data_IF_560006768290
#
_entry.id   IF_560006768290
#
_cell.length_a   1.000
_cell.length_b   1.000
_cell.length_c   1.000
_cell.angle_alpha   90.00
_cell.angle_beta   90.00
_cell.angle_gamma   90.00
#
_symmetry.space_group_name_H-M   'P 1'
#
loop_
_entity.id
_entity.type
_entity.pdbx_description
1 polymer ?
#
# COMPACT_ATOMS: atom_id res chain seq x y z
N UNK A 1 17.85 -21.17 -15.94
CA UNK A 1 18.49 -22.64 -15.24
C UNK A 1 18.53 -23.51 -16.52
N UNK A 2 19.44 -24.11 -16.33
CA UNK A 2 20.06 -25.16 -17.84
C UNK A 2 19.86 -26.30 -17.14
N UNK A 3 18.63 -27.10 -18.19
CA UNK A 3 18.35 -27.84 -17.94
C UNK A 3 19.05 -28.67 -18.37
N UNK A 4 20.29 -29.77 -19.27
CA UNK A 4 20.87 -30.61 -18.54
C UNK A 4 20.73 -31.72 -19.39
N UNK A 5 21.78 -31.91 -20.36
CA UNK A 5 22.49 -32.71 -20.89
C UNK A 5 23.38 -33.68 -20.16
N UNK A 6 23.36 -34.22 -18.61
CA UNK A 6 24.21 -34.79 -18.51
C UNK A 6 23.48 -36.09 -18.02
N UNK A 7 22.57 -36.78 -18.62
CA UNK A 7 21.95 -38.03 -18.16
C UNK A 7 22.02 -38.94 -19.71
N UNK A 8 22.79 -38.46 -20.82
CA UNK A 8 23.10 -39.73 -21.61
C UNK A 8 24.47 -39.86 -21.99
N UNK A 9 25.04 -40.05 -21.02
CA UNK A 9 26.89 -40.05 -21.26
C UNK A 9 27.38 -41.64 -20.46
N UNK A 10 26.18 -42.28 -19.94
CA UNK A 10 27.06 -43.75 -19.63
C UNK A 10 26.09 -45.13 -19.61
N UNK A 11 25.31 -44.68 -20.94
CA UNK A 11 25.26 -45.95 -21.50
C UNK A 11 26.02 -47.00 -22.39
N UNK A 12 26.06 -48.40 -21.96
CA UNK A 12 26.69 -49.07 -23.58
C UNK A 12 26.32 -48.89 -24.93
N UNK A 13 27.17 -48.69 -25.25
CA UNK A 13 27.07 -48.26 -27.06
C UNK A 13 25.95 -49.30 -27.38
N UNK A 14 24.68 -48.75 -26.90
CA UNK A 14 23.75 -49.18 -28.15
C UNK A 14 24.01 -48.59 -29.47
N UNK A 15 23.97 -49.56 -30.51
CA UNK A 15 23.87 -48.85 -32.01
C UNK A 15 22.56 -48.01 -32.11
N UNK A 16 22.78 -46.85 -31.89
CA UNK A 16 21.66 -45.91 -31.93
C UNK A 16 21.15 -45.73 -33.70
N UNK A 17 20.12 -45.93 -34.09
CA UNK A 17 20.13 -45.13 -35.19
C UNK A 17 19.76 -44.35 -35.71
N UNK A 18 21.00 -43.45 -36.11
CA UNK A 18 21.14 -42.25 -36.19
C UNK A 18 19.72 -41.01 -36.85
N UNK A 19 19.34 -41.98 -37.60
CA UNK A 19 17.73 -40.89 -38.08
C UNK A 19 16.98 -41.04 -36.70
N UNK A 20 16.72 -42.21 -35.77
CA UNK A 20 15.95 -41.76 -34.78
C UNK A 20 16.44 -41.14 -33.86
N UNK A 21 17.79 -40.83 -33.82
CA UNK A 21 18.62 -39.54 -32.63
C UNK A 21 18.35 -38.48 -33.69
N UNK A 22 18.25 -37.95 -34.50
CA UNK A 22 18.31 -36.98 -35.59
C UNK A 22 16.30 -36.38 -35.01
N UNK A 23 15.58 -37.31 -35.65
CA UNK A 23 13.95 -37.03 -35.11
C UNK A 23 14.16 -37.25 -33.71
N UNK A 24 14.53 -37.30 -32.74
CA UNK A 24 14.47 -37.05 -31.08
C UNK A 24 14.94 -35.17 -31.05
N UNK A 25 16.02 -35.06 -31.49
CA UNK A 25 16.60 -33.90 -31.57
C UNK A 25 15.81 -32.28 -32.56
N UNK A 26 14.71 -33.03 -33.56
CA UNK A 26 14.31 -32.26 -34.13
C UNK A 26 12.40 -32.10 -33.06
N UNK A 27 12.27 -33.20 -32.52
CA UNK A 27 11.42 -33.38 -31.62
C UNK A 27 11.42 -32.17 -30.33
N UNK A 28 12.62 -31.80 -29.83
CA UNK A 28 13.35 -31.27 -28.91
C UNK A 28 13.29 -30.17 -29.33
N UNK A 29 13.68 -29.65 -29.88
CA UNK A 29 14.07 -27.94 -30.68
C UNK A 29 12.81 -28.03 -31.02
N UNK A 30 11.36 -28.55 -31.83
CA UNK A 30 10.57 -28.12 -32.02
C UNK A 30 9.67 -27.94 -30.39
N UNK A 31 9.75 -28.78 -29.55
CA UNK A 31 9.39 -28.17 -28.12
C UNK A 31 9.46 -27.42 -27.06
N UNK A 32 11.28 -26.72 -27.56
CA UNK A 32 12.15 -25.69 -27.04
C UNK A 32 11.27 -24.79 -27.79
N UNK A 33 11.38 -24.37 -29.18
CA UNK A 33 10.70 -23.13 -29.59
C UNK A 33 9.02 -22.97 -29.67
N UNK A 34 8.72 -24.16 -29.22
CA UNK A 34 7.04 -23.90 -29.02
C UNK A 34 7.05 -23.23 -27.44
N UNK A 35 8.05 -23.71 -26.56
CA UNK A 35 8.03 -22.88 -24.71
C UNK A 35 8.66 -21.99 -25.41
N UNK A 36 9.54 -21.56 -25.92
CA UNK A 36 10.02 -20.44 -26.20
C UNK A 36 9.32 -19.18 -26.98
N UNK A 37 8.07 -19.32 -27.46
CA UNK A 37 7.12 -18.81 -28.64
C UNK A 37 5.60 -18.30 -27.39
N UNK A 38 5.82 -19.48 -26.22
CA UNK A 38 4.70 -19.29 -25.38
C UNK A 38 5.20 -17.71 -24.14
N UNK A 39 6.97 -17.19 -24.08
CA UNK A 39 7.34 -16.44 -23.52
C UNK A 39 7.11 -14.93 -24.33
N UNK A 40 6.45 -13.90 -23.44
CA UNK A 40 5.94 -12.98 -24.18
C UNK A 40 6.84 -11.99 -23.63
N UNK A 41 7.75 -11.26 -24.46
CA UNK A 41 8.23 -10.42 -23.88
C UNK A 41 7.99 -9.28 -23.17
N UNK A 42 8.67 -8.73 -22.10
CA UNK A 42 7.59 -7.55 -21.08
C UNK A 42 6.93 -6.56 -21.74
N UNK A 43 5.78 -6.01 -22.08
CA UNK A 43 5.40 -4.45 -22.62
C UNK A 43 6.18 -3.70 -22.77
N UNK A 44 6.55 -2.77 -23.52
CA UNK A 44 7.26 -1.54 -23.44
C UNK A 44 8.46 -1.22 -24.75
N UNK A 45 9.36 -0.26 -23.94
CA UNK A 45 10.48 -0.22 -25.16
C UNK A 45 11.45 -0.46 -24.11
N UNK A 46 12.87 -0.18 -24.47
CA UNK A 46 14.06 -0.44 -23.65
C UNK A 46 14.59 -1.62 -23.21
N UNK A 47 15.55 -1.42 -22.18
CA UNK A 47 15.66 -2.48 -21.29
C UNK A 47 14.77 -2.92 -20.10
N UNK A 48 14.26 -4.00 -19.74
CA UNK A 48 13.67 -4.75 -18.08
C UNK A 48 14.79 -3.64 -17.27
N UNK A 49 13.84 -2.90 -16.62
CA UNK A 49 14.90 -2.20 -15.54
C UNK A 49 14.68 -2.93 -13.83
N UNK A 50 13.86 -3.78 -13.85
CA UNK A 50 13.57 -4.42 -12.64
C UNK A 50 12.75 -5.82 -13.09
N UNK A 51 12.89 -6.98 -11.90
CA UNK A 51 12.01 -7.87 -12.14
C UNK A 51 12.31 -8.74 -10.89
N UNK A 52 11.00 -9.11 -9.97
CA UNK A 52 11.12 -9.91 -9.04
C UNK A 52 9.98 -10.41 -8.49
N UNK A 53 9.95 -11.25 -7.48
CA UNK A 53 8.80 -12.27 -7.24
C UNK A 53 8.13 -11.77 -6.18
N UNK A 54 6.39 -11.31 -6.05
CA UNK A 54 5.80 -11.20 -5.11
C UNK A 54 4.27 -12.31 -5.13
N UNK A 55 4.26 -12.85 -3.79
CA UNK A 55 3.29 -13.27 -3.45
C UNK A 55 2.88 -14.41 -4.74
N UNK A 56 4.20 -15.44 -5.17
CA UNK A 56 3.54 -16.48 -6.56
C UNK A 56 4.17 -15.50 -7.77
N UNK A 57 3.59 -14.63 -7.96
CA UNK A 57 3.81 -13.68 -9.48
C UNK A 57 5.46 -13.18 -9.56
N UNK A 58 5.72 -13.51 -10.94
CA UNK A 58 6.68 -12.43 -11.33
C UNK A 58 6.45 -10.82 -11.60
N UNK A 59 7.16 -9.96 -11.11
CA UNK A 59 6.70 -8.51 -11.19
C UNK A 59 7.95 -8.08 -12.37
N UNK A 60 7.85 -7.09 -13.52
CA UNK A 60 8.75 -6.50 -14.23
C UNK A 60 8.23 -5.02 -14.23
N UNK A 61 9.43 -4.46 -14.09
CA UNK A 61 9.56 -2.90 -14.71
C UNK A 61 10.29 -2.73 -16.09
N UNK A 62 9.65 -1.89 -16.76
CA UNK A 62 10.17 -1.44 -18.22
C UNK A 62 9.59 -0.12 -18.61
N UNK A 63 10.27 0.89 -19.27
CA UNK A 63 9.75 1.97 -20.02
C UNK A 63 7.94 1.67 -20.47
N UNK A 64 7.28 2.65 -20.50
CA UNK A 64 5.95 2.29 -21.61
C UNK A 64 6.78 2.75 -23.17
N UNK A 65 5.73 2.30 -23.81
CA UNK A 65 6.21 3.12 -25.42
C UNK A 65 6.08 4.70 -25.47
N UNK A 66 6.98 5.32 -26.04
CA UNK A 66 7.36 7.17 -25.75
C UNK A 66 8.48 6.89 -24.47
N UNK A 67 8.65 6.21 -23.51
CA UNK A 67 9.72 6.55 -22.53
C UNK A 67 9.20 7.34 -21.59
N UNK A 68 7.93 7.83 -21.92
CA UNK A 68 7.75 8.71 -21.03
C UNK A 68 7.51 8.25 -19.18
N UNK A 69 6.90 7.01 -18.94
CA UNK A 69 6.95 6.53 -17.59
C UNK A 69 7.17 4.91 -18.06
N UNK A 70 7.63 3.98 -16.65
CA UNK A 70 7.65 3.22 -16.24
C UNK A 70 6.32 2.51 -16.19
N UNK A 71 6.43 1.71 -16.65
CA UNK A 71 4.70 -0.02 -16.60
C UNK A 71 5.41 -0.97 -15.46
N UNK A 72 4.68 -1.13 -14.78
CA UNK A 72 4.42 -2.58 -13.82
C UNK A 72 3.69 -3.43 -14.56
N UNK A 73 4.37 -4.70 -14.87
CA UNK A 73 3.95 -5.76 -15.01
C UNK A 73 4.13 -6.85 -14.68
N UNK A 74 2.69 -7.46 -14.39
CA UNK A 74 2.60 -8.50 -13.09
C UNK A 74 2.74 -10.01 -14.53
N UNK A 75 3.46 -10.92 -14.34
CA UNK A 75 3.31 -12.43 -15.22
C UNK A 75 2.09 -12.78 -14.95
N UNK A 76 1.00 -13.28 -16.44
CA UNK A 76 0.08 -14.28 -16.22
C UNK A 76 0.30 -16.01 -16.79
N UNK A 77 -0.92 -16.38 -16.91
CA UNK A 77 -1.02 -18.15 -18.14
C UNK A 77 -0.59 -17.40 -19.52
N UNK A 78 -0.77 -15.89 -19.71
CA UNK A 78 -1.04 -15.28 -21.19
C UNK A 78 -0.16 -14.71 -21.23
N UNK A 79 0.64 -14.55 -20.71
CA UNK A 79 2.40 -13.35 -21.17
C UNK A 79 2.00 -11.97 -19.93
N UNK A 80 2.04 -11.21 -19.82
CA UNK A 80 2.20 -10.00 -19.08
C UNK A 80 0.98 -9.05 -19.09
N UNK A 81 0.32 -8.43 -17.66
CA UNK A 81 -0.69 -8.15 -17.18
C UNK A 81 -0.34 -6.62 -16.54
N UNK A 82 -0.50 -5.11 -18.02
CA UNK A 82 0.22 -4.02 -16.64
C UNK A 82 -0.50 -4.26 -15.66
N UNK A 83 -0.08 -3.62 -14.62
CA UNK A 83 -0.72 -3.36 -12.93
C UNK A 83 -1.38 -2.04 -13.31
N UNK A 84 -2.26 -1.31 -12.89
CA UNK A 84 -3.35 -0.14 -12.74
C UNK A 84 -2.21 0.11 -11.43
N UNK A 85 -2.00 1.42 -11.27
CA UNK A 85 -1.23 2.39 -10.40
C UNK A 85 -1.99 2.44 -9.27
N UNK A 86 -3.49 3.08 -9.63
CA UNK A 86 -4.82 3.60 -9.14
C UNK A 86 -4.67 5.31 -8.93
N UNK A 87 -5.20 5.86 -8.05
CA UNK A 87 -5.18 7.24 -8.34
C UNK A 87 -5.03 7.51 -6.97
N UNK A 88 -4.69 8.88 -6.68
CA UNK A 88 -3.93 9.50 -5.20
C UNK A 88 -4.23 10.98 -5.54
N UNK A 89 -4.20 11.69 -4.13
CA UNK A 89 -4.37 12.75 -3.46
C UNK A 89 -3.20 13.20 -2.36
N UNK A 90 -2.65 14.43 -3.12
CA UNK A 90 -1.46 15.08 -1.91
C UNK A 90 -2.13 15.40 -0.85
N UNK A 91 -1.47 15.54 0.03
CA UNK A 91 -1.89 16.34 1.20
C UNK A 91 -1.25 17.39 1.90
N UNK A 92 -0.79 18.59 2.12
CA UNK A 92 0.38 19.01 2.82
C UNK A 92 -0.18 19.42 4.41
N UNK A 93 -0.93 19.35 5.01
CA UNK A 93 -1.68 19.75 6.38
C UNK A 93 -2.42 19.11 6.97
N UNK A 94 -2.29 18.15 8.32
CA UNK A 94 -3.06 17.82 8.91
C UNK A 94 -3.70 18.30 10.67
N UNK A 95 -4.95 17.37 10.65
CA UNK A 95 -5.60 18.00 12.01
C UNK A 95 -5.35 16.75 12.97
N UNK A 96 -5.60 17.14 14.59
CA UNK A 96 -5.46 16.10 15.23
C UNK A 96 -7.14 15.86 15.75
N UNK A 97 -7.71 15.45 14.43
CA UNK A 97 -9.35 14.94 14.80
C UNK A 97 -9.25 13.75 13.98
N UNK A 98 -8.52 12.95 13.75
CA UNK A 98 -8.10 11.57 13.51
C UNK A 98 -7.52 11.48 12.35
N UNK A 99 -7.19 10.31 12.04
CA UNK A 99 -5.85 9.84 11.12
C UNK A 99 -6.48 9.34 9.95
N UNK A 100 -6.46 9.59 8.38
CA UNK A 100 -7.01 8.98 7.50
C UNK A 100 -6.65 7.24 7.31
N UNK A 101 -7.55 6.55 7.29
CA UNK A 101 -7.28 5.75 7.69
C UNK A 101 -7.57 4.07 6.36
N UNK A 102 -7.42 3.39 6.18
CA UNK A 102 -7.81 2.38 4.67
C UNK A 102 -8.65 1.89 5.25
N UNK A 103 -9.90 1.83 3.75
CA UNK A 103 -11.08 1.34 4.34
C UNK A 103 -12.37 3.01 4.30
N UNK A 104 -11.70 3.88 5.19
CA UNK A 104 -12.34 5.05 5.37
C UNK A 104 -13.34 5.57 3.74
N UNK A 105 -14.67 5.88 4.06
CA UNK A 105 -15.03 7.01 2.97
C UNK A 105 -14.12 8.84 3.01
N UNK A 106 -13.82 9.04 2.42
CA UNK A 106 -13.37 10.80 2.35
C UNK A 106 -14.46 11.79 1.72
N UNK A 107 -14.83 12.91 1.89
CA UNK A 107 -14.67 13.70 0.92
C UNK A 107 -14.70 15.06 1.03
N UNK A 108 -14.59 15.30 0.05
CA UNK A 108 -14.05 16.76 -0.39
C UNK A 108 -15.07 17.90 0.48
N UNK A 109 -14.56 19.08 1.65
CA UNK A 109 -15.59 19.43 2.13
C UNK A 109 -15.97 20.63 1.18
N UNK A 110 -15.44 21.19 -0.09
CA UNK A 110 -15.84 22.31 -1.36
C UNK A 110 -16.35 21.71 -2.46
N UNK A 111 -16.09 20.77 -2.75
CA UNK A 111 -16.26 19.82 -3.73
C UNK A 111 -17.25 19.18 -3.55
N UNK A 112 -17.60 18.39 -2.47
CA UNK A 112 -18.73 17.23 -2.42
C UNK A 112 -17.96 16.07 -2.75
N UNK A 113 -16.88 15.97 -3.74
CA UNK A 113 -16.16 15.21 -4.20
C UNK A 113 -15.84 13.78 -3.08
N UNK A 114 -16.06 12.20 -3.51
CA UNK A 114 -16.08 11.72 -2.45
C UNK A 114 -14.89 10.36 -2.82
N UNK A 115 -14.41 9.49 -1.96
CA UNK A 115 -13.46 8.61 -2.62
C UNK A 115 -13.85 7.85 -1.32
N UNK A 116 -12.64 6.19 -1.41
CA UNK A 116 -12.51 5.43 -0.05
C UNK A 116 -10.87 5.33 -0.10
N UNK A 117 -10.48 5.43 0.58
CA UNK A 117 -8.87 5.23 1.31
C UNK A 117 -8.32 3.81 0.90
N UNK A 118 -7.23 3.73 0.16
CA UNK A 118 -6.97 2.27 -0.29
C UNK A 118 -5.24 2.11 0.62
N UNK A 119 -4.86 3.47 0.71
CA UNK A 119 -3.47 3.57 1.35
C UNK A 119 -3.48 4.83 1.39
N UNK A 120 -2.48 5.11 2.64
CA UNK A 120 -1.59 6.30 3.24
C UNK A 120 -0.40 6.23 3.21
N UNK A 121 0.23 7.41 2.70
CA UNK A 121 1.98 7.32 3.36
C UNK A 121 2.28 8.89 3.55
N UNK A 122 3.02 8.97 4.75
CA UNK A 122 3.04 10.58 5.26
C UNK A 122 4.23 10.59 5.93
N UNK A 123 4.80 11.80 5.76
CA UNK A 123 6.32 12.47 6.61
C UNK A 123 5.69 13.20 7.76
N UNK A 124 6.60 13.42 8.43
CA UNK A 124 6.52 14.31 9.95
C UNK A 124 5.28 13.82 10.87
N UNK A 125 4.88 14.86 11.59
CA UNK A 125 3.93 14.23 12.84
C UNK A 125 2.84 14.54 12.68
N UNK A 126 1.57 13.52 12.70
CA UNK A 126 -0.14 13.68 12.03
C UNK A 126 -0.28 15.12 12.86
N UNK A 127 -0.18 15.45 14.35
CA UNK A 127 -0.70 15.91 15.35
C UNK A 127 -0.38 17.76 14.95
N UNK A 128 0.67 17.89 14.19
CA UNK A 128 0.91 19.01 14.01
C UNK A 128 1.30 19.67 12.47
N UNK A 129 0.50 18.63 11.85
CA UNK A 129 0.86 19.17 10.02
C UNK A 129 1.55 18.02 9.01
N UNK A 130 1.37 16.70 9.36
CA UNK A 130 2.32 15.92 8.16
C UNK A 130 1.93 16.34 7.02
N UNK A 131 2.78 16.03 5.97
CA UNK A 131 2.21 16.12 4.50
C UNK A 131 2.66 14.53 3.74
N UNK A 132 1.86 14.33 3.07
CA UNK A 132 1.98 12.73 1.81
C UNK A 132 0.88 12.88 1.33
N UNK A 133 0.65 11.48 0.52
CA UNK A 133 -0.25 11.18 -0.14
C UNK A 133 -1.62 10.13 0.42
N UNK A 134 -2.47 10.40 -0.20
CA UNK A 134 -3.55 8.94 -0.32
C UNK A 134 -4.17 8.11 -1.30
N UNK A 135 -3.62 7.20 -1.38
CA UNK A 135 -4.12 6.61 -2.68
C UNK A 135 -5.56 6.38 -2.25
N UNK A 136 -6.59 6.24 -3.29
CA UNK A 136 -8.04 6.28 -3.33
C UNK A 136 -8.75 5.52 -4.61
N UNK A 137 -9.50 5.16 -4.38
CA UNK A 137 -10.99 4.58 -5.08
C UNK A 137 -12.41 4.77 -5.01
N UNK A 138 -13.04 4.22 -5.97
CA UNK A 138 -14.18 4.26 -5.81
C UNK A 138 -14.96 5.86 -5.33
N UNK A 139 -14.40 6.88 -6.86
CA UNK A 139 -13.83 8.19 -6.49
C UNK A 139 -15.01 8.38 -7.24
N UNK A 140 -16.34 9.52 -7.07
CA UNK A 140 -16.83 10.30 -7.42
C UNK A 140 -16.90 11.95 -7.23
N UNK A 141 -17.06 12.69 -8.34
CA UNK A 141 -17.07 13.84 -8.22
C UNK A 141 -15.42 14.73 -8.82
N UNK A 142 -14.97 16.06 -8.37
CA UNK A 142 -13.58 16.12 -8.61
C UNK A 142 -12.76 16.93 -7.06
N UNK A 143 -11.80 16.40 -6.58
CA UNK A 143 -11.37 16.95 -5.67
C UNK A 143 -10.46 18.23 -6.03
N UNK A 144 -10.54 19.12 -5.21
CA UNK A 144 -10.24 20.72 -5.53
C UNK A 144 -8.46 20.46 -4.85
N UNK A 145 -7.70 21.67 -5.42
CA UNK A 145 -6.73 22.11 -4.57
C UNK A 145 -6.98 22.61 -3.49
N UNK A 146 -6.62 22.93 -2.23
CA UNK A 146 -6.28 22.80 -0.86
C UNK A 146 -7.49 23.18 -0.56
N UNK A 147 -8.88 22.31 -0.44
CA UNK A 147 -9.68 21.54 0.05
C UNK A 147 -9.59 21.09 1.40
N UNK A 148 -10.34 21.00 2.19
CA UNK A 148 -10.16 20.37 3.42
C UNK A 148 -11.02 18.98 3.41
N UNK A 149 -10.15 17.83 3.71
CA UNK A 149 -10.42 16.66 3.47
C UNK A 149 -10.87 16.05 4.90
N UNK A 150 -12.61 15.54 4.49
CA UNK A 150 -13.05 14.97 5.69
C UNK A 150 -13.46 13.36 5.77
N UNK A 151 -13.35 13.04 7.15
CA UNK A 151 -13.85 11.82 7.00
C UNK A 151 -14.90 11.65 8.45
N UNK A 152 -15.32 10.36 8.87
CA UNK A 152 -16.34 9.98 9.97
C UNK A 152 -15.60 9.74 10.33
N UNK A 153 -16.03 10.19 11.90
CA UNK A 153 -14.91 9.57 13.07
C UNK A 153 -15.99 9.46 14.47
N UNK A 154 -15.61 9.05 15.33
CA UNK A 154 -16.20 8.94 16.71
C UNK A 154 -15.44 9.83 17.89
N UNK A 155 -16.21 10.81 18.03
CA UNK A 155 -15.03 11.52 19.70
C UNK A 155 -15.48 10.78 20.69
N UNK A 156 -14.50 10.68 21.58
CA UNK A 156 -14.43 9.95 23.04
C UNK A 156 -13.74 10.42 24.21
N UNK A 157 -14.56 10.23 25.43
CA UNK A 157 -13.62 11.24 26.44
C UNK A 157 -13.99 9.69 27.88
N UNK A 158 -13.69 10.15 29.11
CA UNK A 158 -13.75 9.10 29.89
C UNK A 158 -13.12 7.95 29.70
N UNK A 159 -11.83 7.62 28.71
CA UNK A 159 -11.61 6.67 28.65
C UNK A 159 -11.13 5.53 29.68
N UNK A 160 -10.99 4.55 29.90
CA UNK A 160 -10.91 3.72 31.24
C UNK A 160 -10.27 2.25 30.82
N UNK A 161 -10.30 1.70 29.69
CA UNK A 161 -9.24 0.97 28.92
C UNK A 161 -9.11 1.17 27.75
N UNK A 162 -7.64 0.77 27.08
CA UNK A 162 -7.03 0.73 25.72
C UNK A 162 -8.58 0.23 24.62
N UNK A 163 -8.82 1.50 24.01
CA UNK A 163 -9.10 0.89 22.27
C UNK A 163 -8.51 0.82 21.46
N UNK A 164 -8.32 -0.23 20.93
CA UNK A 164 -7.13 -1.00 19.97
C UNK A 164 -7.65 -0.55 17.98
N UNK A 165 -6.73 -0.43 17.74
CA UNK A 165 -7.15 -0.65 16.01
C UNK A 165 -7.68 -2.11 15.94
N UNK A 166 -8.75 -2.17 14.89
CA UNK A 166 -9.39 -3.68 14.49
C UNK A 166 -10.25 -3.82 15.98
N UNK A 167 -10.24 -2.92 16.55
CA UNK A 167 -11.47 -3.84 18.02
C UNK A 167 -12.98 -2.99 17.05
N UNK A 168 -13.82 -4.46 17.33
CA UNK A 168 -15.64 -3.74 16.94
C UNK A 168 -16.00 -3.18 18.02
N UNK A 169 -16.65 -2.32 17.82
CA UNK A 169 -17.00 -1.25 19.16
C UNK A 169 -18.69 -1.05 18.98
N UNK A 170 -19.39 -1.60 19.88
CA UNK A 170 -20.56 -1.25 19.88
C UNK A 170 -21.07 -0.32 20.44
N UNK A 171 -22.32 0.23 20.47
CA UNK A 171 -22.82 1.40 21.59
C UNK A 171 -23.78 0.90 22.44
N UNK A 172 -23.90 1.21 23.75
CA UNK A 172 -24.20 0.30 24.52
C UNK A 172 -25.92 0.40 25.08
N UNK A 173 -26.26 1.82 24.53
CA UNK A 173 -27.96 2.02 24.45
C UNK A 173 -28.41 2.29 22.72
N UNK A 174 -27.72 2.44 21.87
CA UNK A 174 -27.84 2.51 20.55
C UNK A 174 -27.82 1.04 20.07
N UNK A 175 -26.81 0.81 20.22
CA UNK A 175 -26.45 -0.74 19.38
C UNK A 175 -25.96 -0.18 18.14
N UNK A 176 -25.69 0.78 18.13
CA UNK A 176 -24.82 1.12 16.66
C UNK A 176 -23.39 0.42 16.76
N UNK A 177 -22.91 -0.05 15.89
CA UNK A 177 -21.73 -0.61 15.47
C UNK A 177 -20.40 0.18 14.71
N UNK A 178 -18.76 -0.03 15.03
CA UNK A 178 -17.81 0.44 13.91
C UNK A 178 -16.86 -0.60 14.11
N UNK A 179 -16.04 -0.56 13.13
CA UNK A 179 -14.43 -0.52 13.01
C UNK A 179 -13.90 0.36 13.25
N UNK A 180 -13.08 0.29 14.61
CA UNK A 180 -11.75 0.98 14.61
C UNK A 180 -10.28 1.20 13.84
N UNK A 181 -10.00 1.73 13.48
CA UNK A 181 -8.88 1.73 12.44
C UNK A 181 -7.50 2.33 13.45
N UNK A 182 -7.86 3.30 13.76
CA UNK A 182 -7.22 4.60 14.50
C UNK A 182 -7.35 4.44 15.82
N UNK A 183 -7.06 5.53 16.64
CA UNK A 183 -7.23 5.93 18.15
C UNK A 183 -6.57 7.05 18.08
N UNK A 184 -6.80 8.28 17.87
CA UNK A 184 -6.08 9.40 18.38
C UNK A 184 -6.17 10.32 19.85
N UNK A 185 -5.05 9.69 20.65
CA UNK A 185 -5.52 11.00 21.99
C UNK A 185 -5.01 12.14 21.75
N UNK A 186 -6.13 13.09 22.18
CA UNK A 186 -5.43 14.23 22.71
C UNK A 186 -5.13 15.13 23.82
N UNK A 187 -6.36 14.20 25.09
CA UNK A 187 -5.79 14.49 25.99
C UNK A 187 -5.54 13.38 26.94
N UNK A 188 -5.30 13.55 28.64
CA UNK A 188 -5.49 12.33 29.47
C UNK A 188 -5.23 10.85 28.71
N UNK A 189 -5.07 9.93 29.96
CA UNK A 189 -4.73 8.48 29.50
C UNK A 189 -5.66 7.39 29.59
N UNK A 190 -5.35 6.34 29.21
CA UNK A 190 -6.57 5.49 29.94
C UNK A 190 -5.97 5.23 31.06
N UNK A 191 -4.71 4.79 31.41
CA UNK A 191 -4.05 4.57 32.91
C UNK A 191 -4.17 5.75 34.08
N UNK A 192 -5.18 6.68 33.64
CA UNK A 192 -5.94 7.73 34.44
C UNK A 192 -7.11 7.85 34.44
N UNK A 193 -7.82 6.82 33.77
CA UNK A 193 -9.45 6.55 33.51
C UNK A 193 -10.10 8.22 32.76
N UNK A 194 -9.13 9.09 32.38
CA UNK A 194 -9.38 10.24 31.73
C UNK A 194 -9.36 10.36 30.13
N UNK A 195 -8.94 9.60 29.21
CA UNK A 195 -8.50 9.30 28.18
C UNK A 195 -9.75 10.24 27.57
N UNK A 196 -9.32 11.31 26.54
CA UNK A 196 -9.82 11.84 25.52
C UNK A 196 -10.23 12.00 24.05
N UNK A 197 -10.46 11.65 22.80
CA UNK A 197 -9.32 11.58 21.48
C UNK A 197 -10.92 10.88 20.75
N UNK A 198 -10.57 10.73 19.11
CA UNK A 198 -10.98 10.59 17.98
C UNK A 198 -11.12 9.20 18.17
N UNK A 199 -11.87 8.14 17.21
CA UNK A 199 -11.72 6.95 17.01
C UNK A 199 -11.55 7.41 15.40
N UNK A 200 -10.68 6.92 14.48
CA UNK A 200 -10.73 7.25 13.06
C UNK A 200 -11.60 5.74 12.47
N UNK A 201 -12.70 5.60 12.14
CA UNK A 201 -13.50 3.97 12.15
C UNK A 201 -13.85 3.94 10.40
N UNK A 202 -14.37 2.71 10.14
CA UNK A 202 -14.83 1.89 9.06
C UNK A 202 -16.07 1.24 9.39
N UNK A 203 -16.94 1.07 8.31
CA UNK A 203 -17.90 0.24 8.90
C UNK A 203 -19.17 0.76 9.84
N UNK A 204 -19.23 1.50 10.01
CA UNK A 204 -20.10 2.66 10.82
C UNK A 204 -21.48 2.35 10.17
N UNK A 205 -22.21 2.14 11.66
CA UNK A 205 -24.13 1.24 11.17
C UNK A 205 -24.52 2.24 12.42
N UNK A 206 -25.75 2.87 12.17
CA UNK A 206 -26.37 3.36 13.37
C UNK A 206 -25.56 4.71 13.74
N UNK A 207 -26.71 5.64 14.72
CA UNK A 207 -26.41 6.84 15.20
C UNK A 207 -25.89 6.73 16.60
N UNK A 208 -24.93 6.65 17.51
CA UNK A 208 -24.60 6.90 18.46
C UNK A 208 -25.05 8.17 19.50
N UNK A 209 -24.95 8.01 20.72
CA UNK A 209 -25.49 9.16 21.35
C UNK A 209 -24.56 9.68 22.40
N UNK A 210 -24.68 10.91 22.88
CA UNK A 210 -23.54 11.87 23.77
C UNK A 210 -23.88 11.26 25.22
N UNK A 211 -22.28 10.77 25.50
CA UNK A 211 -22.00 10.17 27.01
C UNK A 211 -22.93 8.60 26.96
N UNK A 212 -23.36 7.50 25.93
CA UNK A 212 -23.50 6.41 25.89
C UNK A 212 -22.16 5.07 25.98
N UNK A 213 -21.89 4.64 26.51
CA UNK A 213 -20.47 3.68 26.46
C UNK A 213 -20.50 3.09 25.45
N UNK A 214 -18.96 2.83 24.69
CA UNK A 214 -18.07 2.63 23.83
C UNK A 214 -17.51 1.26 24.36
N UNK A 215 -18.39 0.13 23.95
CA UNK A 215 -18.13 -1.15 24.64
C UNK A 215 -17.15 -1.70 22.92
N UNK A 216 -16.28 -2.56 23.81
CA UNK A 216 -15.77 -3.80 23.27
C UNK A 216 -15.86 -5.25 23.92
N UNK A 217 -16.67 -6.04 23.26
CA UNK A 217 -16.77 -7.19 23.44
C UNK A 217 -17.64 -7.45 24.92
N UNK A 218 -18.87 -6.53 25.00
CA UNK A 218 -19.60 -5.95 25.86
C UNK A 218 -18.98 -5.66 26.96
N UNK A 219 -17.65 -5.00 27.13
CA UNK A 219 -16.80 -4.11 28.33
C UNK A 219 -17.07 -3.00 27.96
N UNK A 220 -17.46 -1.92 28.69
CA UNK A 220 -17.18 -0.21 28.61
C UNK A 220 -15.29 -0.16 28.21
N UNK A 221 -15.09 0.62 27.91
CA UNK A 221 -13.71 1.42 27.01
C UNK A 221 -13.84 2.81 27.34
N UNK A 222 -14.87 3.67 26.68
CA UNK A 222 -15.01 5.08 26.99
C UNK A 222 -16.19 5.53 26.82
N UNK A 223 -16.62 6.86 26.81
CA UNK A 223 -18.10 7.21 26.37
C UNK A 223 -18.21 8.26 25.27
N UNK A 224 -18.98 7.89 24.54
CA UNK A 224 -19.19 8.66 23.45
C UNK A 224 -19.03 10.42 23.31
N UNK A 225 -18.75 11.25 23.16
CA UNK A 225 -18.27 12.85 23.43
C UNK A 225 -18.72 13.49 22.06
N UNK A 226 -20.34 13.79 21.95
CA UNK A 226 -20.68 14.45 21.03
C UNK A 226 -22.47 14.14 20.68
N UNK A 227 -23.43 15.18 20.44
CA UNK A 227 -24.62 14.71 20.44
C UNK A 227 -25.02 13.88 19.51
N UNK A 228 -24.36 13.64 18.26
CA UNK A 228 -24.73 12.61 17.28
C UNK A 228 -23.39 12.53 16.42
N UNK A 229 -23.20 11.19 16.84
CA UNK A 229 -21.60 10.32 16.24
C UNK A 229 -22.01 9.00 15.31
N UNK A 230 -21.44 8.72 14.27
CA UNK A 230 -19.98 9.22 13.68
C UNK A 230 -20.24 10.64 13.30
N UNK A 231 -19.30 11.67 13.43
CA UNK A 231 -19.50 13.03 13.12
C UNK A 231 -18.39 12.95 12.20
N UNK A 232 -18.66 14.11 10.83
CA UNK A 232 -18.02 14.18 9.63
C UNK A 232 -16.60 15.03 10.10
N UNK A 233 -15.43 15.05 10.67
CA UNK A 233 -14.44 16.23 10.83
C UNK A 233 -13.39 16.18 9.82
N UNK A 234 -12.94 17.41 9.73
CA UNK A 234 -11.65 17.52 8.95
C UNK A 234 -10.55 16.95 9.34
N UNK A 235 -9.71 16.21 8.76
CA UNK A 235 -8.77 15.21 9.02
C UNK A 235 -7.17 15.72 7.82
N UNK A 236 -7.47 16.43 6.97
CA UNK A 236 -5.91 16.59 5.84
C UNK A 236 -6.65 17.91 5.48
N UNK A 237 -5.83 18.38 4.43
CA UNK A 237 -6.33 19.45 3.26
C UNK A 237 -5.28 18.75 1.90
N UNK A 238 -6.35 19.04 1.06
CA UNK A 238 -5.36 18.96 -0.55
C UNK A 238 -4.38 19.72 -0.43
N UNK A 239 -3.35 18.69 -1.00
CA UNK A 239 -2.11 19.66 -2.00
C UNK A 239 -2.01 18.89 -3.38
N UNK A 240 -2.86 20.05 -4.14
CA UNK A 240 -3.22 19.64 -5.84
C UNK A 240 -4.37 18.98 -6.02
N UNK A 241 -5.10 18.87 -7.22
CA UNK A 241 -5.71 17.82 -7.76
C UNK A 241 -5.64 16.40 -7.53
N UNK A 242 -6.60 15.43 -7.09
CA UNK A 242 -6.73 14.27 -7.81
C UNK A 242 -5.85 14.01 -9.01
N UNK A 243 -4.93 12.48 -8.78
CA UNK A 243 -3.95 12.60 -9.76
C UNK A 243 -3.74 10.73 -10.02
N UNK A 244 -3.87 10.43 -11.81
CA UNK A 244 -3.66 8.94 -11.23
C UNK A 244 -2.04 8.27 -11.43
N UNK A 245 -1.43 7.74 -10.67
CA UNK A 245 -0.61 7.46 -10.23
C UNK A 245 0.39 6.98 -11.45
N UNK A 246 1.77 7.85 -11.57
CA UNK A 246 2.86 6.93 -12.49
C UNK A 246 4.38 6.81 -11.60
N UNK A 247 4.86 6.01 -12.65
CA UNK A 247 6.49 5.63 -12.15
C UNK A 247 7.05 6.20 -13.15
N UNK A 248 8.19 7.06 -12.78
CA UNK A 248 9.01 7.98 -13.29
C UNK A 248 9.72 6.64 -14.21
N UNK A 249 10.13 7.34 -15.46
CA UNK A 249 11.35 6.53 -16.99
C UNK A 249 12.50 6.31 -16.40
N UNK A 250 12.77 4.82 -16.42
CA UNK A 250 14.20 4.71 -16.09
C UNK A 250 14.38 4.61 -14.56
N UNK A 251 15.72 4.41 -14.19
CA UNK A 251 15.89 3.99 -12.73
C UNK A 251 16.71 2.19 -13.19
N UNK A 252 17.20 1.70 -11.84
CA UNK A 252 17.38 0.91 -11.77
C UNK A 252 16.60 -0.10 -10.27
N UNK A 253 15.93 -0.71 -10.53
CA UNK A 253 14.61 -1.25 -9.70
C UNK A 253 15.51 -2.09 -8.48
N UNK A 254 15.52 -1.97 -7.27
CA UNK A 254 15.83 -2.89 -5.86
C UNK A 254 14.52 -3.50 -5.27
N UNK A 255 14.65 -4.68 -4.72
CA UNK A 255 13.30 -4.44 -4.07
C UNK A 255 13.63 -5.47 -2.78
N UNK A 256 12.80 -5.29 -1.90
CA UNK A 256 12.84 -6.59 -0.62
C UNK A 256 10.99 -6.61 -0.19
N UNK A 257 10.60 -8.07 -0.56
CA UNK A 257 9.73 -8.32 0.55
C UNK A 257 9.77 -8.63 2.01
N UNK A 258 8.64 -7.96 2.58
CA UNK A 258 9.07 -7.54 4.18
C UNK A 258 7.24 -7.80 4.53
N UNK A 259 6.97 -8.19 6.00
CA UNK A 259 6.31 -8.17 6.69
C UNK A 259 5.97 -7.56 7.79
N UNK A 260 5.99 -6.14 8.48
CA UNK A 260 5.94 -5.33 9.61
C UNK A 260 5.16 -5.45 10.35
N UNK A 261 4.02 -6.43 10.47
CA UNK A 261 2.81 -6.80 11.22
C UNK A 261 3.22 -8.29 11.85
N UNK A 262 4.23 -8.96 11.56
CA UNK A 262 4.52 -10.07 11.57
C UNK A 262 3.42 -11.46 10.96
N UNK A 263 2.30 -11.06 10.38
CA UNK A 263 1.23 -11.79 9.93
C UNK A 263 1.64 -11.76 8.42
N UNK A 264 1.94 -13.57 8.07
CA UNK A 264 2.61 -13.90 6.31
C UNK A 264 1.59 -13.72 5.30
N UNK A 265 0.49 -13.12 5.23
CA UNK A 265 -0.59 -12.84 4.47
C UNK A 265 -0.52 -11.30 4.14
N UNK A 266 0.29 -10.64 5.14
CA UNK A 266 0.33 -8.84 5.05
C UNK A 266 1.64 -8.69 4.56
N UNK A 267 2.49 -9.50 4.13
CA UNK A 267 3.83 -9.15 3.39
C UNK A 267 3.47 -8.37 2.10
N UNK A 268 4.54 -7.46 1.75
CA UNK A 268 4.77 -6.24 1.00
C UNK A 268 5.85 -6.33 0.10
N UNK A 269 5.62 -5.91 -1.39
CA UNK A 269 6.70 -5.62 -1.77
C UNK A 269 7.14 -4.14 -1.68
N UNK A 270 8.38 -4.08 -1.50
CA UNK A 270 9.19 -2.75 -1.29
C UNK A 270 10.05 -2.47 -2.72
N UNK A 271 10.03 -1.18 -3.35
CA UNK A 271 10.90 -0.90 -4.51
C UNK A 271 11.43 0.35 -4.13
N UNK A 272 12.96 0.46 -4.58
CA UNK A 272 13.48 1.89 -4.80
C UNK A 272 14.12 1.72 -6.24
N UNK A 273 14.03 2.67 -7.10
CA UNK A 273 14.74 2.79 -8.34
C UNK A 273 15.70 3.95 -8.98
N UNK A 274 15.91 5.12 -8.09
CA UNK A 274 16.66 5.71 -8.28
C UNK A 274 16.42 7.28 -9.00
N UNK A 275 15.13 6.93 -9.49
CA UNK A 275 14.74 8.17 -10.36
C UNK A 275 13.16 8.80 -9.93
N UNK A 276 12.72 8.13 -9.03
CA UNK A 276 11.19 8.40 -8.15
C UNK A 276 11.50 7.71 -6.84
N UNK A 277 10.22 8.09 -6.33
CA UNK A 277 9.98 7.48 -4.70
C UNK A 277 10.27 6.32 -5.09
N UNK A 278 10.40 5.58 -3.65
CA UNK A 278 10.43 4.23 -3.49
C UNK A 278 8.56 3.74 -2.89
N UNK A 279 8.33 2.96 -3.60
CA UNK A 279 6.93 2.26 -3.15
C UNK A 279 6.50 1.31 -2.53
N UNK A 280 5.54 0.67 -2.17
CA UNK A 280 4.95 -0.09 -1.60
C UNK A 280 4.13 -0.64 -2.33
N UNK A 281 3.56 -1.96 -1.99
CA UNK A 281 2.75 -2.44 -3.23
C UNK A 281 2.49 -4.24 -2.85
N UNK A 282 0.92 -4.08 -2.28
CA UNK A 282 0.31 -4.88 -1.50
C UNK A 282 -0.13 -6.47 -2.61
N UNK A 283 -0.09 -5.83 -3.12
CA UNK A 283 -1.05 -7.01 -4.74
C UNK A 283 -1.86 -6.25 -5.37
N UNK A 284 -2.44 -5.10 -5.18
CA UNK A 284 -3.83 -4.43 -4.86
C UNK A 284 -3.77 -3.16 -5.36
N UNK A 285 -2.79 -2.80 -4.12
CA UNK A 285 -2.78 -0.88 -3.97
C UNK A 285 -0.89 -0.54 -3.79
N UNK A 286 -0.74 0.53 -4.84
CA UNK A 286 0.56 0.90 -5.42
C UNK A 286 0.67 2.19 -4.44
N UNK A 287 1.56 1.83 -3.56
CA UNK A 287 1.72 3.39 -2.69
C UNK A 287 3.01 3.90 -2.98
N UNK A 288 3.13 5.32 -3.11
CA UNK A 288 4.42 6.11 -3.17
C UNK A 288 4.72 6.65 -1.85
N UNK A 289 6.20 6.12 -1.05
CA UNK A 289 6.53 6.27 0.20
C UNK A 289 6.84 7.33 -0.22
N UNK A 290 6.60 8.69 0.58
CA UNK A 290 6.84 9.82 0.95
C UNK A 290 8.09 10.29 2.24
N UNK A 291 9.29 10.11 2.14
CA UNK A 291 10.28 10.57 3.17
C UNK A 291 10.77 11.91 3.33
N UNK A 292 10.05 13.01 2.81
CA UNK A 292 10.56 14.26 3.48
C UNK A 292 11.72 14.97 2.60
N UNK A 293 12.26 13.94 2.13
CA UNK A 293 13.63 14.59 1.12
C UNK A 293 12.72 15.80 0.08
N UNK A 294 14.25 16.66 -0.29
CA UNK A 294 13.74 17.39 -1.30
C UNK A 294 14.01 17.03 -2.71
N UNK A 295 14.98 15.75 -3.02
CA UNK A 295 14.62 14.94 -4.18
C UNK A 295 14.23 13.26 -3.44
N UNK A 296 13.34 12.97 -3.54
CA UNK A 296 12.87 11.35 -2.81
C UNK A 296 12.97 10.71 -3.94
N UNK A 297 14.37 10.47 -4.36
CA UNK A 297 14.75 8.85 -5.29
C UNK A 297 15.47 7.87 -4.50
N UNK A 298 15.11 7.44 -3.77
CA UNK A 298 16.18 6.38 -3.34
C UNK A 298 16.51 5.56 -4.15
N UNK A 299 17.60 5.19 -4.15
CA UNK A 299 18.33 3.91 -5.00
C UNK A 299 17.72 2.41 -4.19
N UNK A 300 18.30 2.28 -3.39
CA UNK A 300 18.27 0.81 -2.78
C UNK A 300 16.95 0.83 -2.02
N UNK A 301 16.64 -0.07 -1.59
CA UNK A 301 15.93 -0.42 0.25
C UNK A 301 16.21 -1.98 0.64
N UNK A 302 16.18 -1.87 1.90
CA UNK A 302 16.13 -3.44 2.50
C UNK A 302 15.32 -2.49 4.01
N UNK A 303 15.58 -4.07 4.76
CA UNK A 303 14.89 -4.31 6.03
C UNK A 303 15.83 -4.75 6.76
N UNK A 304 16.43 -3.78 7.67
CA UNK A 304 16.68 -4.58 9.07
C UNK A 304 16.03 -3.96 10.32
N UNK A 305 15.90 -5.06 11.38
CA UNK A 305 15.42 -4.67 12.65
C UNK A 305 13.82 -4.22 12.75
N UNK A 306 13.30 -4.45 11.41
CA UNK A 306 12.02 -4.42 11.51
C UNK A 306 11.55 -3.13 11.46
N UNK A 307 12.50 -2.48 10.99
CA UNK A 307 12.33 -0.16 10.34
C UNK A 307 12.81 -0.90 8.17
N UNK A 308 12.60 -0.01 7.69
CA UNK A 308 12.53 -0.17 6.04
C UNK A 308 13.87 1.10 6.08
N UNK A 309 14.77 0.62 5.95
CA UNK A 309 16.29 1.56 4.77
C UNK A 309 15.78 2.06 3.32
N UNK A 310 15.93 3.19 3.15
CA UNK A 310 16.03 4.06 1.96
C UNK A 310 17.46 4.34 2.12
N UNK A 311 18.28 4.24 0.92
CA UNK A 311 20.03 4.76 0.97
C UNK A 311 19.45 6.11 -0.61
N UNK A 312 20.19 7.24 -0.63
CA UNK A 312 19.81 8.07 -1.00
C UNK A 312 21.29 8.37 -2.06
N UNK A 313 21.36 9.04 -3.31
CA UNK A 313 22.48 9.29 -4.07
C UNK A 313 23.81 10.27 -2.52
N UNK A 314 24.78 10.32 -2.50
CA UNK A 314 25.51 11.03 -1.97
C UNK A 314 25.28 10.28 -0.53
N UNK A 315 24.82 9.39 -0.45
CA UNK A 315 25.50 8.95 1.28
C UNK A 315 24.38 9.05 1.94
N UNK A 316 22.83 10.02 1.83
CA UNK A 316 21.91 9.75 2.70
C UNK A 316 21.35 8.41 3.04
N UNK A 317 20.90 8.45 4.13
CA UNK A 317 19.76 7.00 4.70
C UNK A 317 18.54 7.71 5.34
N UNK A 318 17.90 7.04 5.27
CA UNK A 318 16.45 7.23 5.73
C UNK A 318 16.01 6.11 6.42
N UNK A 319 15.27 6.13 7.52
CA UNK A 319 14.34 4.71 8.13
C UNK A 319 13.29 4.53 8.06
N UNK A 320 12.35 4.28 8.42
CA UNK A 320 11.06 3.67 9.08
C UNK A 320 10.79 4.26 9.93
N UNK A 321 9.23 4.48 10.98
CA UNK A 321 9.36 4.19 12.20
C UNK A 321 9.33 2.51 12.79
N UNK A 322 9.63 1.77 13.86
CA UNK A 322 9.34 0.47 14.08
C UNK A 322 8.30 -0.18 13.50
N UNK A 323 8.32 -1.34 12.61
CA UNK A 323 7.00 -2.13 12.26
C UNK A 323 6.10 -1.05 11.14
N UNK A 324 6.74 0.49 11.01
CA UNK A 324 5.88 1.26 10.55
C UNK A 324 6.59 1.52 8.86
N UNK A 325 6.61 1.02 8.03
CA UNK A 325 7.38 1.65 6.37
C UNK A 325 7.08 2.64 5.95
#
# INVERSE_FOLDING_TARGET
MGLYATALSNGPPVSRDASADASLVSELQARIENQRSLINIVPGEGSVLGVWVYSGDIYAFRNKAGGATTGMYRSSSTGWLEVGLGNALNFDTTTTNGELVVGASISGATSGATATVKGVSYYGNWDTGAKGCVVVDSITGVFQDNEEIQMSTIAFDGGITEIKENDSIVGSSSGSTATVKKVTITSGAYSSDDAVGFLSIVSASGSWTDNEEIQVSGVKRALVNGASEPSTVTVAKTDGELYEQTIEPNGSYKFVNFNFVGEESLEKMYGASGVGNAFEWDGTTFIKIKTGMTTDTPENVIVFKNHLFLSYPKGSLQNSSLGLP
#
